data_IF_652429059663
#
_entry.id   IF_652429059663
#
_cell.length_a   1.000
_cell.length_b   1.000
_cell.length_c   1.000
_cell.angle_alpha   90.00
_cell.angle_beta   90.00
_cell.angle_gamma   90.00
#
_symmetry.space_group_name_H-M   'P 1'
#
loop_
_entity.id
_entity.type
_entity.pdbx_description
1 polymer ?
#
# COMPACT_ATOMS: atom_id res chain seq x y z
N UNK A 1 24.79 17.31 16.03
CA UNK A 1 24.66 16.48 14.80
C UNK A 1 24.39 14.71 14.52
N UNK A 2 23.90 13.80 15.42
CA UNK A 2 23.26 12.81 15.49
C UNK A 2 22.04 12.44 14.20
N UNK A 3 21.12 14.04 14.05
CA UNK A 3 19.64 14.00 13.20
C UNK A 3 20.34 14.46 11.50
N UNK A 4 21.59 14.56 11.60
CA UNK A 4 21.86 14.59 10.04
C UNK A 4 22.43 13.42 9.43
N UNK A 5 23.25 12.61 10.16
CA UNK A 5 23.40 10.99 9.67
C UNK A 5 22.31 10.71 9.43
N UNK A 6 20.89 10.46 10.46
CA UNK A 6 19.53 9.84 10.06
C UNK A 6 18.93 10.16 8.54
N UNK A 7 18.54 11.43 8.35
CA UNK A 7 18.19 11.48 7.02
C UNK A 7 18.73 11.14 5.82
N UNK A 8 20.11 10.90 5.55
CA UNK A 8 20.75 9.98 4.62
C UNK A 8 19.91 8.74 4.19
N UNK A 9 20.25 8.04 5.43
CA UNK A 9 19.90 6.68 4.89
C UNK A 9 18.64 5.98 5.18
N UNK A 10 17.83 7.09 5.59
CA UNK A 10 15.76 6.81 5.11
C UNK A 10 15.68 6.81 3.95
N UNK A 11 16.05 7.87 2.98
CA UNK A 11 15.83 7.64 1.94
C UNK A 11 16.56 6.41 0.92
N UNK A 12 17.55 6.10 1.45
CA UNK A 12 18.50 4.99 0.75
C UNK A 12 17.73 3.80 0.88
N UNK A 13 16.42 3.31 2.82
CA UNK A 13 16.48 2.42 2.95
C UNK A 13 14.87 2.48 2.28
N UNK A 14 14.43 3.61 1.81
CA UNK A 14 13.02 3.95 1.30
C UNK A 14 13.31 2.71 0.02
N UNK A 15 14.38 3.47 -0.80
CA UNK A 15 14.46 2.86 -2.11
C UNK A 15 15.10 1.50 -1.95
N UNK A 16 15.71 0.88 -1.09
CA UNK A 16 16.32 -0.29 -1.42
C UNK A 16 15.26 -1.68 -0.80
N UNK A 17 14.06 -0.86 -0.07
CA UNK A 17 12.73 -1.92 0.36
C UNK A 17 12.22 -1.75 -0.66
N UNK A 18 12.14 -1.43 -1.83
CA UNK A 18 11.69 -1.34 -3.19
C UNK A 18 12.30 -2.90 -3.87
N UNK A 19 13.59 -2.75 -3.82
CA UNK A 19 14.40 -3.80 -4.59
C UNK A 19 14.40 -4.89 -3.76
N UNK A 20 15.18 -5.03 -2.61
CA UNK A 20 15.19 -5.97 -1.49
C UNK A 20 14.39 -6.68 -0.34
N UNK A 21 13.89 -7.62 -0.18
CA UNK A 21 12.96 -7.98 0.87
C UNK A 21 13.54 -7.34 2.29
N UNK A 22 12.58 -7.24 3.24
CA UNK A 22 13.20 -6.35 4.80
C UNK A 22 13.87 -7.45 5.11
N UNK A 23 14.06 -8.62 5.17
CA UNK A 23 14.89 -9.35 5.77
C UNK A 23 16.02 -9.27 5.70
N UNK A 24 16.94 -8.61 4.33
CA UNK A 24 18.32 -8.40 3.78
C UNK A 24 18.96 -7.18 4.76
N UNK A 25 17.81 -6.52 5.46
CA UNK A 25 18.32 -5.02 5.76
C UNK A 25 18.77 -4.95 7.40
N UNK A 26 20.00 -5.51 7.92
CA UNK A 26 20.14 -5.18 8.87
C UNK A 26 19.74 -3.95 9.49
N UNK A 27 19.13 -3.12 10.79
CA UNK A 27 18.63 -1.99 11.05
C UNK A 27 17.30 -1.44 10.81
N UNK A 28 16.68 -2.16 9.70
CA UNK A 28 15.25 -1.20 9.25
C UNK A 28 13.79 -1.39 9.84
N UNK A 29 13.99 -2.31 11.21
CA UNK A 29 13.21 -2.88 12.12
C UNK A 29 13.07 -2.10 13.31
N UNK A 30 14.00 -1.23 13.47
CA UNK A 30 14.27 -0.36 14.77
C UNK A 30 14.40 0.57 14.45
N UNK A 31 14.65 1.08 13.45
CA UNK A 31 14.61 2.82 12.90
C UNK A 31 13.12 3.38 12.70
N UNK A 32 12.21 2.32 11.67
CA UNK A 32 11.35 2.09 10.91
C UNK A 32 9.59 1.34 11.74
N UNK A 33 10.29 1.54 13.03
CA UNK A 33 9.33 1.04 14.53
C UNK A 33 7.87 1.90 13.92
N UNK A 34 6.55 1.26 14.00
CA UNK A 34 5.30 1.46 13.10
C UNK A 34 4.85 2.69 13.92
N UNK A 35 5.22 3.21 15.07
CA UNK A 35 4.93 4.29 15.60
C UNK A 35 6.29 5.73 15.57
N UNK A 36 7.25 5.46 14.71
CA UNK A 36 8.50 6.20 14.97
C UNK A 36 7.64 7.70 14.65
N UNK A 37 8.05 8.78 14.91
CA UNK A 37 7.78 10.52 14.68
C UNK A 37 7.64 10.07 12.95
N UNK A 38 8.83 10.10 12.65
CA UNK A 38 8.93 10.00 10.39
C UNK A 38 8.23 9.15 10.33
N UNK A 39 8.09 8.26 10.52
CA UNK A 39 6.99 7.33 10.09
C UNK A 39 5.51 8.20 10.26
N UNK A 40 4.82 8.32 10.91
CA UNK A 40 3.58 9.32 11.08
C UNK A 40 3.35 10.79 9.85
N UNK A 41 4.33 10.96 10.25
CA UNK A 41 4.49 12.11 9.31
C UNK A 41 4.81 12.05 7.76
N UNK A 42 5.75 11.28 7.60
CA UNK A 42 5.21 10.35 5.75
C UNK A 42 4.24 10.27 5.45
N UNK A 43 3.59 9.45 6.70
CA UNK A 43 1.82 8.34 6.36
C UNK A 43 0.96 9.80 6.40
N UNK A 44 1.09 10.81 6.79
CA UNK A 44 0.11 12.20 7.17
C UNK A 44 0.35 12.54 5.70
N UNK A 45 1.76 12.71 5.05
CA UNK A 45 2.36 13.58 4.14
C UNK A 45 1.35 12.78 2.77
N UNK A 46 1.38 11.02 2.88
CA UNK A 46 0.49 10.55 1.73
C UNK A 46 -0.82 10.62 2.37
N UNK A 47 -1.37 10.63 2.91
CA UNK A 47 -2.44 11.05 3.14
C UNK A 47 -3.28 12.55 2.59
N UNK A 48 -2.65 13.54 3.10
CA UNK A 48 -2.62 15.22 2.21
C UNK A 48 -2.47 15.16 0.55
N UNK A 49 -1.91 13.58 0.44
CA UNK A 49 -1.12 14.34 -1.10
C UNK A 49 -2.32 13.49 -1.36
N UNK A 50 -2.46 12.71 -1.24
CA UNK A 50 -3.67 11.49 -2.02
C UNK A 50 -5.11 12.06 -2.29
N UNK A 51 -5.15 12.77 -0.59
CA UNK A 51 -7.03 13.65 -0.93
C UNK A 51 -6.42 14.24 -1.69
N UNK A 52 -5.44 15.50 -1.83
CA UNK A 52 -5.70 16.54 -2.95
C UNK A 52 -5.55 16.08 -4.34
N UNK A 53 -5.15 15.02 -4.56
CA UNK A 53 -4.65 14.02 -6.14
C UNK A 53 -6.30 14.10 -6.19
N UNK A 54 -6.88 13.46 -5.49
CA UNK A 54 -8.83 13.11 -5.01
C UNK A 54 -9.31 14.00 -5.64
N UNK A 55 -9.29 15.36 -4.51
CA UNK A 55 -9.78 16.26 -5.12
C UNK A 55 -9.51 17.06 -6.26
N UNK A 56 -8.76 17.00 -7.08
CA UNK A 56 -7.88 17.46 -8.37
C UNK A 56 -8.91 16.57 -9.59
N UNK A 57 -8.83 15.74 -9.09
CA UNK A 57 -9.20 14.55 -9.89
C UNK A 57 -10.95 14.91 -10.09
N UNK A 58 -11.58 14.70 -8.96
CA UNK A 58 -12.64 14.94 -8.73
C UNK A 58 -13.27 16.66 -9.23
N UNK A 59 -12.40 17.23 -9.11
CA UNK A 59 -13.43 18.86 -9.42
C UNK A 59 -13.19 18.63 -10.75
N UNK A 60 -12.18 18.33 -11.70
CA UNK A 60 -11.69 17.84 -12.94
C UNK A 60 -13.44 17.47 -13.48
N UNK A 61 -13.67 16.43 -12.95
CA UNK A 61 -15.16 15.85 -13.20
C UNK A 61 -16.56 16.57 -12.93
N UNK A 62 -16.59 17.90 -12.21
CA UNK A 62 -17.44 18.85 -11.96
C UNK A 62 -18.30 17.97 -10.64
N UNK A 63 -17.82 16.75 -9.55
CA UNK A 63 -18.35 16.06 -8.83
C UNK A 63 -18.13 16.85 -7.34
N UNK A 64 -19.14 17.78 -6.63
CA UNK A 64 -18.36 18.09 -5.74
C UNK A 64 -18.65 16.85 -4.46
N UNK A 65 -17.20 16.51 -4.34
CA UNK A 65 -17.32 15.41 -3.17
C UNK A 65 -16.32 16.43 -1.84
N UNK A 66 -17.30 17.02 -1.06
CA UNK A 66 -16.24 17.26 0.18
C UNK A 66 -15.56 16.53 0.94
N UNK A 67 -15.80 15.21 0.94
CA UNK A 67 -15.54 13.85 2.01
C UNK A 67 -13.69 13.38 0.91
N UNK A 68 -13.40 14.07 -0.23
CA UNK A 68 -12.55 13.58 -1.34
C UNK A 68 -11.08 12.85 -0.02
N UNK A 69 -10.86 13.31 0.93
CA UNK A 69 -9.76 12.38 2.18
C UNK A 69 -10.62 11.26 2.63
N UNK A 70 -11.75 10.66 2.12
CA UNK A 70 -12.26 10.00 3.04
C UNK A 70 -11.87 8.44 2.12
N UNK A 71 -11.60 8.63 0.78
CA UNK A 71 -11.60 7.83 -0.03
C UNK A 71 -10.03 7.32 -0.16
N UNK A 72 -9.27 8.20 -0.21
CA UNK A 72 -7.74 7.49 0.00
C UNK A 72 -7.05 6.55 1.28
N UNK A 73 -8.01 7.63 2.54
CA UNK A 73 -7.63 7.43 3.71
C UNK A 73 -8.99 5.95 4.25
N UNK A 74 -9.48 5.91 3.64
CA UNK A 74 -10.88 4.37 3.70
C UNK A 74 -9.56 3.49 3.11
N UNK A 75 -9.94 3.47 2.00
CA UNK A 75 -8.68 3.07 1.00
C UNK A 75 -7.69 1.84 1.63
N UNK A 76 -6.73 2.76 2.62
CA UNK A 76 -5.69 2.24 3.39
C UNK A 76 -6.03 1.82 3.89
N UNK A 77 -7.02 1.90 5.27
CA UNK A 77 -7.33 1.23 6.20
C UNK A 77 -8.40 -0.02 6.04
N UNK A 78 -8.88 -0.02 5.16
CA UNK A 78 -9.70 -1.26 4.30
C UNK A 78 -8.41 -2.56 3.77
N UNK A 79 -7.52 -1.79 3.38
CA UNK A 79 -5.90 -2.59 2.67
C UNK A 79 -5.83 -3.32 4.43
N UNK A 80 -5.21 -2.31 5.08
CA UNK A 80 -4.37 -2.48 6.39
C UNK A 80 -5.68 -3.93 6.87
N UNK A 81 -6.47 -3.56 7.12
CA UNK A 81 -8.24 -4.68 7.58
C UNK A 81 -7.68 -5.76 7.16
N UNK A 82 -7.52 -5.72 5.64
CA UNK A 82 -7.41 -7.22 4.78
C UNK A 82 -6.03 -8.20 4.91
N UNK A 83 -5.01 -7.30 5.34
CA UNK A 83 -3.87 -7.99 5.62
C UNK A 83 -3.65 -8.14 7.30
N UNK A 84 -4.45 -8.03 8.15
CA UNK A 84 -5.25 -8.05 9.50
C UNK A 84 -5.63 -9.28 9.49
N UNK A 85 -6.89 -9.64 8.66
CA UNK A 85 -8.04 -10.74 8.29
C UNK A 85 -7.01 -11.66 7.54
N UNK A 86 -6.71 -11.78 6.80
CA UNK A 86 -5.66 -13.42 5.76
C UNK A 86 -4.47 -13.36 7.19
N UNK A 87 -3.91 -12.90 7.77
CA UNK A 87 -2.81 -13.14 8.50
C UNK A 87 -3.47 -13.76 10.23
N UNK A 88 -4.51 -13.37 10.49
CA UNK A 88 -5.79 -13.90 11.32
C UNK A 88 -6.08 -15.53 11.12
N UNK A 89 -7.04 -15.35 9.66
CA UNK A 89 -7.38 -16.60 9.35
C UNK A 89 -5.88 -17.49 8.83
N UNK A 90 -4.79 -17.34 8.73
CA UNK A 90 -3.75 -18.04 8.12
C UNK A 90 -2.92 -18.72 9.57
N UNK A 91 -3.34 -17.89 10.62
CA UNK A 91 -2.52 -17.98 12.07
C UNK A 91 -0.98 -17.43 11.73
N UNK A 92 -0.40 -17.25 10.31
CA UNK A 92 0.87 -16.90 9.86
C UNK A 92 1.22 -15.59 10.64
N UNK A 93 1.11 -14.81 12.05
CA UNK A 93 1.32 -13.72 12.17
C UNK A 93 2.94 -12.83 12.53
N UNK A 94 3.84 -13.84 12.35
CA UNK A 94 4.86 -13.32 12.29
C UNK A 94 5.10 -12.80 10.52
N UNK A 95 4.63 -12.97 9.77
CA UNK A 95 4.98 -12.49 8.76
C UNK A 95 4.01 -11.28 8.03
N UNK A 96 3.09 -11.15 9.14
CA UNK A 96 1.96 -9.94 9.08
C UNK A 96 2.33 -8.72 9.07
N UNK A 97 3.49 -8.45 10.40
CA UNK A 97 4.34 -6.99 10.37
C UNK A 97 4.84 -7.17 9.35
N UNK A 98 5.43 -7.37 8.70
CA UNK A 98 6.64 -7.40 7.31
C UNK A 98 5.67 -6.97 6.23
N UNK A 99 4.14 -7.66 5.73
CA UNK A 99 3.48 -7.06 4.44
C UNK A 99 2.57 -5.52 5.27
N UNK A 100 2.64 -5.64 6.89
CA UNK A 100 2.14 -4.19 6.76
C UNK A 100 3.07 -3.11 6.63
N UNK A 101 4.36 -3.41 7.21
CA UNK A 101 5.45 -2.69 7.38
C UNK A 101 5.86 -2.36 5.62
N UNK A 102 5.75 -3.20 4.69
CA UNK A 102 6.04 -3.23 3.10
C UNK A 102 4.63 -2.09 2.51
N UNK A 103 3.50 -2.07 3.16
CA UNK A 103 2.38 -1.56 2.61
C UNK A 103 2.78 -0.08 3.25
N UNK A 104 3.26 0.08 4.31
CA UNK A 104 3.64 1.71 4.22
C UNK A 104 4.48 2.21 4.00
N UNK A 105 5.78 1.79 3.64
CA UNK A 105 6.77 2.09 3.35
C UNK A 105 6.46 2.33 1.52
N UNK A 106 5.29 2.12 0.99
CA UNK A 106 5.09 1.90 -0.36
C UNK A 106 4.14 3.36 -0.44
N UNK A 107 3.47 3.08 0.57
CA UNK A 107 2.76 4.90 1.07
C UNK A 107 3.42 5.60 1.27
N UNK A 108 4.80 5.94 1.54
CA UNK A 108 4.94 7.08 1.86
C UNK A 108 6.09 7.27 0.74
N UNK A 109 6.44 6.48 -0.21
CA UNK A 109 7.23 6.41 -1.86
C UNK A 109 5.82 7.27 -2.44
N UNK A 110 5.02 6.58 -3.12
CA UNK A 110 3.66 7.31 -3.48
C UNK A 110 3.62 8.66 -2.94
N UNK A 111 3.42 9.10 -1.65
CA UNK A 111 3.34 10.31 -1.14
C UNK A 111 4.33 10.84 -1.75
N UNK A 112 5.73 10.32 -1.29
CA UNK A 112 7.11 11.76 -1.84
C UNK A 112 6.77 11.58 -3.20
N UNK A 113 6.90 10.78 -3.99
CA UNK A 113 6.76 10.74 -5.43
C UNK A 113 5.69 11.81 -6.13
N UNK A 114 4.82 11.72 -5.23
CA UNK A 114 3.42 12.53 -6.00
C UNK A 114 3.87 13.90 -5.65
N UNK A 115 4.57 14.52 -4.70
CA UNK A 115 4.67 15.60 -4.19
C UNK A 115 5.06 16.43 -5.67
N UNK A 116 6.07 16.53 -6.25
CA UNK A 116 6.75 17.02 -7.58
C UNK A 116 5.54 17.22 -8.54
N UNK A 117 4.53 16.04 -8.75
CA UNK A 117 3.72 15.96 -10.11
C UNK A 117 2.46 16.93 -9.31
N UNK A 118 2.44 16.78 -8.40
CA UNK A 118 0.68 17.10 -7.86
C UNK A 118 0.79 18.62 -8.05
N UNK A 119 2.58 19.47 -7.83
CA UNK A 119 2.77 21.09 -7.60
C UNK A 119 2.71 21.34 -9.62
N UNK A 120 3.36 20.14 -10.18
CA UNK A 120 3.64 20.60 -11.01
C UNK A 120 2.13 20.86 -11.83
N UNK A 121 1.05 19.71 -11.42
CA UNK A 121 -0.40 19.55 -12.05
C UNK A 121 -0.98 21.02 -11.85
N UNK A 122 -0.94 21.58 -10.28
CA UNK A 122 -1.63 22.73 -9.05
C UNK A 122 -1.16 24.19 -10.71
N UNK A 123 0.19 24.25 -11.13
CA UNK A 123 0.59 25.56 -11.67
C UNK A 123 -0.15 25.39 -13.06
N UNK A 124 -0.73 23.93 -13.41
CA UNK A 124 -0.80 24.32 -14.75
C UNK A 124 -1.94 23.41 -15.40
N UNK A 125 -2.86 23.99 -14.73
CA UNK A 125 -4.60 23.28 -14.70
C UNK A 125 -4.65 22.96 -16.00
N UNK A 126 -4.41 23.64 -17.19
CA UNK A 126 -4.94 23.31 -18.53
C UNK A 126 -4.46 22.03 -19.23
N UNK A 127 -3.36 21.35 -18.98
CA UNK A 127 -2.97 20.03 -18.80
C UNK A 127 -3.48 18.95 -17.68
N UNK A 128 -4.78 19.20 -17.40
CA UNK A 128 -5.32 18.40 -16.21
C UNK A 128 -5.29 16.56 -16.41
N UNK A 129 -5.77 16.81 -17.76
CA UNK A 129 -6.12 15.19 -18.07
C UNK A 129 -4.52 14.72 -18.25
N UNK A 130 -3.51 14.62 -18.73
CA UNK A 130 -2.06 14.06 -18.96
C UNK A 130 -1.42 13.96 -17.23
N UNK A 131 -2.03 14.90 -16.13
CA UNK A 131 -1.48 14.52 -14.82
C UNK A 131 -2.90 13.76 -14.31
N UNK A 132 -3.82 13.64 -14.45
CA UNK A 132 -4.67 12.43 -14.23
C UNK A 132 -3.99 11.03 -15.05
N UNK A 133 -3.72 11.02 -15.92
CA UNK A 133 -3.59 9.63 -16.79
C UNK A 133 -1.99 9.00 -16.15
N UNK A 134 -1.11 9.98 -15.58
CA UNK A 134 0.17 9.57 -15.20
C UNK A 134 -0.02 9.40 -13.75
N UNK A 135 -1.17 10.17 -12.88
CA UNK A 135 -1.33 9.46 -11.31
C UNK A 135 -2.01 8.15 -11.37
N UNK A 136 -2.50 8.20 -12.64
CA UNK A 136 -3.35 6.72 -12.51
C UNK A 136 -2.76 5.36 -13.07
N UNK A 137 -1.52 5.93 -14.09
CA UNK A 137 -0.48 4.82 -14.47
C UNK A 137 0.58 4.91 -12.88
N UNK A 138 1.16 5.75 -12.37
CA UNK A 138 1.62 5.62 -11.10
C UNK A 138 1.04 4.65 -9.99
N UNK A 139 -0.10 4.97 -9.73
CA UNK A 139 -0.93 4.16 -8.64
C UNK A 139 -0.92 3.03 -8.84
N UNK A 140 -1.39 2.59 -10.84
CA UNK A 140 -1.78 1.55 -11.38
C UNK A 140 -0.27 0.85 -10.87
N UNK A 141 0.23 0.82 -11.35
CA UNK A 141 2.13 0.16 -11.62
C UNK A 141 2.19 -0.30 -10.70
N UNK A 142 1.90 0.55 -9.11
CA UNK A 142 2.91 0.08 -7.72
C UNK A 142 2.04 -0.83 -6.95
N UNK A 143 0.71 -0.70 -7.48
CA UNK A 143 -0.37 -1.61 -6.71
C UNK A 143 -0.08 -3.26 -7.66
N UNK A 144 0.07 -3.34 -8.85
CA UNK A 144 0.84 -4.28 -9.96
C UNK A 144 2.31 -4.67 -9.38
N UNK A 145 3.06 -3.89 -9.09
CA UNK A 145 4.47 -4.44 -8.37
C UNK A 145 4.14 -4.74 -6.84
N UNK A 146 3.27 -4.36 -6.29
CA UNK A 146 3.23 -4.82 -4.92
C UNK A 146 2.12 -6.39 -4.89
N UNK A 147 1.28 -6.97 -6.06
CA UNK A 147 0.72 -7.96 -6.23
C UNK A 147 1.95 -9.04 -6.72
N UNK A 148 2.81 -8.74 -7.65
CA UNK A 148 3.79 -9.40 -8.10
C UNK A 148 4.91 -9.76 -6.79
N UNK A 149 5.16 -8.89 -6.35
CA UNK A 149 6.00 -8.89 -5.23
C UNK A 149 5.05 -9.88 -3.81
N UNK A 150 4.23 -10.00 -3.73
CA UNK A 150 3.03 -10.72 -3.18
C UNK A 150 3.24 -12.40 -3.30
N UNK A 151 3.11 -12.51 -4.79
CA UNK A 151 3.23 -13.50 -5.56
C UNK A 151 4.57 -14.10 -5.30
N UNK A 152 5.69 -13.36 -5.69
CA UNK A 152 7.18 -13.77 -5.70
C UNK A 152 7.31 -14.31 -4.22
N UNK A 153 6.91 -14.23 -3.02
CA UNK A 153 7.27 -14.42 -1.81
C UNK A 153 6.51 -15.45 -1.70
N UNK A 154 5.51 -16.08 -2.13
CA UNK A 154 4.73 -17.61 -1.92
C UNK A 154 5.19 -18.11 -2.67
N UNK A 155 5.55 -17.75 -3.67
CA UNK A 155 6.67 -18.91 -4.69
C UNK A 155 7.66 -19.51 -3.61
N UNK A 156 8.71 -18.37 -3.41
CA UNK A 156 9.84 -18.18 -2.33
C UNK A 156 9.86 -19.84 -1.33
N UNK A 157 8.33 -19.55 -0.65
CA UNK A 157 8.18 -20.17 0.72
C UNK A 157 7.77 -21.66 0.07
N UNK A 158 8.33 -22.45 -1.11
CA UNK A 158 7.54 -23.47 -1.25
C UNK A 158 6.47 -23.84 -1.87
N UNK A 159 5.02 -23.02 -1.73
CA UNK A 159 4.17 -23.61 -1.82
C UNK A 159 4.38 -23.62 -3.13
N UNK A 160 4.21 -25.36 -3.67
CA UNK A 160 3.98 -25.51 -5.07
C UNK A 160 2.47 -24.76 -5.44
N UNK A 161 2.66 -24.72 -6.47
CA UNK A 161 1.51 -23.53 -7.73
C UNK A 161 0.39 -24.22 -7.65
N UNK A 162 0.25 -25.75 -7.22
CA UNK A 162 -0.95 -26.47 -7.12
C UNK A 162 -1.65 -25.95 -5.90
N UNK A 163 -1.11 -25.81 -4.55
CA UNK A 163 -1.26 -25.67 -3.45
C UNK A 163 -2.63 -23.71 -3.87
N UNK A 164 -1.23 -23.06 -4.25
CA UNK A 164 -2.27 -21.85 -4.84
C UNK A 164 -3.65 -22.47 -5.32
N UNK A 165 -3.32 -22.72 -6.68
CA UNK A 165 -4.71 -22.99 -7.03
C UNK A 165 -5.76 -23.60 -6.06
N UNK A 166 -5.09 -24.50 -5.38
CA UNK A 166 -6.17 -25.31 -4.80
C UNK A 166 -6.81 -24.51 -3.30
N UNK A 167 -5.82 -23.38 -2.68
CA UNK A 167 -6.98 -22.59 -1.98
C UNK A 167 -7.22 -21.64 -2.23
N UNK A 168 -7.37 -21.07 -3.98
CA UNK A 168 -8.14 -20.58 -4.50
C UNK A 168 -9.55 -21.38 -4.46
N UNK A 169 -9.30 -22.61 -4.97
CA UNK A 169 -10.66 -23.62 -5.40
C UNK A 169 -11.19 -23.54 -3.93
N UNK A 170 -10.70 -24.06 -3.08
CA UNK A 170 -11.03 -23.99 -1.48
C UNK A 170 -11.96 -22.67 -0.77
N UNK A 171 -10.73 -21.64 -1.31
CA UNK A 171 -11.74 -19.97 -0.94
C UNK A 171 -13.11 -20.50 -1.76
N UNK A 172 -13.02 -20.65 -2.95
CA UNK A 172 -14.53 -20.55 -3.67
C UNK A 172 -15.73 -21.98 -3.07
N UNK A 173 -15.07 -22.77 -2.49
CA UNK A 173 -16.24 -23.46 -2.52
C UNK A 173 -16.26 -23.23 -0.53
N UNK A 174 -15.44 -22.82 -0.24
CA UNK A 174 -15.86 -22.15 1.44
C UNK A 174 -17.22 -21.44 1.58
N UNK A 175 -17.94 -20.53 0.80
CA UNK A 175 -18.92 -19.70 0.77
C UNK A 175 -20.34 -20.72 0.70
N UNK A 176 -20.19 -21.33 -0.36
CA UNK A 176 -21.10 -22.56 -0.90
C UNK A 176 -21.43 -23.38 0.41
N UNK A 177 -20.66 -23.90 1.15
CA UNK A 177 -20.50 -24.34 2.31
C UNK A 177 -21.38 -23.82 3.52
N UNK A 178 -20.51 -22.55 4.02
CA UNK A 178 -21.37 -21.40 4.70
C UNK A 178 -22.75 -21.30 4.30
N UNK A 179 -22.95 -21.13 3.16
CA UNK A 179 -24.48 -21.19 3.06
C UNK A 179 -25.41 -22.57 3.27
N UNK A 180 -24.86 -23.43 3.16
CA UNK A 180 -25.46 -24.87 3.03
C UNK A 180 -25.87 -25.22 4.53
N UNK A 181 -25.12 -24.33 5.65
CA UNK A 181 -24.81 -24.96 6.88
C UNK A 181 -26.05 -23.90 7.93
N UNK A 182 -26.18 -22.42 7.09
CA UNK A 182 -26.84 -21.10 7.57
C UNK A 182 -28.04 -22.19 7.31
N UNK A 183 -28.49 -22.41 6.08
CA UNK A 183 -30.10 -22.86 5.74
C UNK A 183 -30.46 -24.39 6.23
N UNK A 184 -29.56 -25.23 6.87
CA UNK A 184 -29.70 -26.48 7.55
C UNK A 184 -30.05 -25.79 8.87
N UNK A 185 -29.92 -25.41 10.17
CA UNK A 185 -30.31 -24.57 11.30
C UNK A 185 -31.88 -24.03 11.13
#
# INVERSE_FOLDING_TARGET
MILKYTKEYTFYYLLLALYKPPFKIPYSKNELRYFGGYNLLLLLNFFLISSLTMYMIMTYYNIHVEYAILLPTGYYFFRLLSHVFVGAVSGVSKDLGENIFLTNTIAHIIGVISIPFLLAWILNPQYSIYFIVIFVFIFGLLHIAQIWRGFFIALRNNIRWYYIILYLCTLEILPIILIYMLYKV
#
